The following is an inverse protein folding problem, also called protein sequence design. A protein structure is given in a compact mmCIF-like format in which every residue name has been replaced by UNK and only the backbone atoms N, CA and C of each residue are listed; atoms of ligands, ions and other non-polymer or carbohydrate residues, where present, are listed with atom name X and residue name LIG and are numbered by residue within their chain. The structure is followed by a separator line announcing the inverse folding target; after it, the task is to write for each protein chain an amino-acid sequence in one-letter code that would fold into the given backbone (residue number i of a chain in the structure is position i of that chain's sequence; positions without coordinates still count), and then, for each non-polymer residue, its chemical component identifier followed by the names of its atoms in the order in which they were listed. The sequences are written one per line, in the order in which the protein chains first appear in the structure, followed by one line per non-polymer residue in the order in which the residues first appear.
data_IF_583627353844
#
_entry.id   IF_583627353844
#
_cell.length_a   1.000
_cell.length_b   1.000
_cell.length_c   1.000
_cell.angle_alpha   90.00
_cell.angle_beta   90.00
_cell.angle_gamma   90.00
#
_symmetry.space_group_name_H-M   'P 1'
#
loop_
_entity.id
_entity.type
_entity.pdbx_description
1 polymer ?
#
# COMPACT_ATOMS: atom_id res chain seq x y z
N UNK A 1 -21.76 -13.05 7.66
CA UNK A 1 -21.48 -11.67 6.27
C UNK A 1 -20.05 -13.03 5.39
N UNK A 2 -20.19 -13.09 4.33
CA UNK A 2 -18.83 -13.91 3.70
C UNK A 2 -17.91 -12.56 3.17
N UNK A 3 -16.94 -13.23 4.10
CA UNK A 3 -15.66 -12.09 3.64
C UNK A 3 -14.94 -12.91 2.71
N UNK A 4 -15.50 -11.85 1.45
CA UNK A 4 -15.25 -12.23 0.09
C UNK A 4 -14.35 -11.97 -0.70
N UNK A 5 -13.77 -13.21 -1.34
CA UNK A 5 -12.45 -13.42 -1.85
C UNK A 5 -11.02 -13.62 -1.37
N UNK A 6 -10.38 -13.99 -0.51
CA UNK A 6 -8.94 -14.58 -0.10
C UNK A 6 -8.97 -15.09 -1.63
N UNK A 7 -7.96 -14.04 -1.88
CA UNK A 7 -6.90 -14.72 -3.25
C UNK A 7 -7.12 -15.84 -3.54
N UNK A 8 -7.48 -16.91 -4.72
CA UNK A 8 -6.79 -17.80 -4.77
C UNK A 8 -5.85 -18.14 -4.55
N UNK A 9 -5.24 -19.40 -4.71
CA UNK A 9 -3.73 -20.20 -4.94
C UNK A 9 -3.13 -20.05 -6.17
N UNK A 10 -3.92 -19.31 -7.19
CA UNK A 10 -3.75 -19.19 -8.43
C UNK A 10 -2.91 -17.86 -8.72
N UNK A 11 -3.54 -16.70 -7.53
CA UNK A 11 -3.66 -15.37 -7.82
C UNK A 11 -1.79 -15.45 -6.71
N UNK A 12 -1.72 -16.08 -5.72
CA UNK A 12 -0.36 -16.30 -5.34
C UNK A 12 0.84 -16.83 -6.15
N UNK A 13 0.77 -17.18 -6.57
CA UNK A 13 1.63 -18.22 -7.90
C UNK A 13 2.04 -16.96 -8.76
N UNK A 14 0.69 -15.77 -9.43
CA UNK A 14 0.93 -15.20 -10.89
C UNK A 14 1.68 -13.97 -9.87
N UNK A 15 1.24 -13.36 -8.35
CA UNK A 15 2.36 -12.22 -7.74
C UNK A 15 3.57 -12.89 -6.94
N UNK A 16 4.19 -14.06 -7.16
CA UNK A 16 5.33 -15.20 -6.68
C UNK A 16 5.88 -14.60 -8.33
N UNK A 17 5.75 -14.88 -9.26
CA UNK A 17 6.43 -14.55 -10.82
C UNK A 17 6.70 -13.21 -10.50
N UNK A 18 5.86 -12.21 -10.80
CA UNK A 18 5.88 -10.61 -10.94
C UNK A 18 6.95 -10.57 -9.66
N UNK A 19 6.89 -10.88 -8.31
CA UNK A 19 7.85 -10.44 -7.72
C UNK A 19 9.09 -11.11 -8.17
N UNK A 20 9.40 -12.00 -8.60
CA UNK A 20 10.84 -12.92 -9.20
C UNK A 20 11.18 -12.13 -10.66
N UNK A 21 10.52 -12.03 -11.26
CA UNK A 21 10.72 -10.81 -12.32
C UNK A 21 11.33 -9.20 -12.12
N UNK A 22 10.37 -8.93 -11.16
CA UNK A 22 11.10 -7.49 -10.84
C UNK A 22 12.42 -7.35 -10.24
N UNK A 23 12.81 -8.69 -9.27
CA UNK A 23 13.97 -9.19 -8.36
C UNK A 23 15.03 -8.89 -9.79
N UNK A 24 14.57 -10.09 -10.66
CA UNK A 24 15.78 -10.01 -11.56
C UNK A 24 16.15 -8.77 -12.72
N UNK A 25 15.44 -7.76 -12.67
CA UNK A 25 15.46 -7.03 -13.21
C UNK A 25 15.84 -5.32 -12.37
N UNK A 26 15.96 -5.72 -11.01
CA UNK A 26 16.71 -5.03 -10.00
C UNK A 26 17.96 -5.32 -10.09
N UNK A 27 18.19 -6.46 -10.20
CA UNK A 27 19.69 -7.17 -9.77
C UNK A 27 20.02 -7.43 -8.20
N UNK A 28 21.29 -7.67 -8.41
CA UNK A 28 21.93 -8.32 -6.65
C UNK A 28 21.58 -7.17 -5.78
N UNK A 29 21.44 -5.51 -6.22
CA UNK A 29 21.70 -4.37 -5.37
C UNK A 29 19.74 -4.39 -4.77
N UNK A 30 19.27 -5.27 -5.28
CA UNK A 30 17.80 -5.59 -4.83
C UNK A 30 17.71 -6.22 -3.43
N UNK A 31 18.61 -7.28 -3.25
CA UNK A 31 19.29 -8.13 -2.15
C UNK A 31 19.73 -7.29 -0.79
N UNK A 32 20.12 -6.15 -0.93
CA UNK A 32 20.96 -5.30 0.07
C UNK A 32 19.93 -4.36 0.84
N UNK A 33 19.55 -4.71 1.87
CA UNK A 33 18.81 -4.66 2.90
C UNK A 33 19.09 -2.47 3.10
N UNK A 34 19.94 -2.25 3.17
CA UNK A 34 20.86 -0.79 3.39
C UNK A 34 20.53 0.22 2.51
N UNK A 35 20.54 -0.73 0.92
CA UNK A 35 20.51 -0.05 0.09
C UNK A 35 18.98 0.29 -0.14
N UNK A 36 18.48 -0.63 0.39
CA UNK A 36 16.75 -0.90 0.09
C UNK A 36 16.26 0.50 0.83
N UNK A 37 16.74 0.16 2.28
CA UNK A 37 16.41 1.08 3.25
C UNK A 37 16.58 2.58 2.93
N UNK A 38 17.64 3.13 2.21
CA UNK A 38 18.27 4.27 1.85
C UNK A 38 17.55 5.03 1.00
N UNK A 39 16.69 3.97 0.09
CA UNK A 39 16.06 4.35 -1.32
C UNK A 39 14.34 3.91 -1.51
N UNK A 40 14.29 4.50 -0.16
CA UNK A 40 12.84 4.39 0.15
C UNK A 40 11.32 5.13 -0.87
N UNK A 41 11.29 4.85 -1.26
CA UNK A 41 10.24 5.60 -2.53
C UNK A 41 9.76 7.16 -2.19
N UNK A 42 10.04 8.06 -3.03
CA UNK A 42 10.05 8.99 -2.43
C UNK A 42 8.42 9.58 -2.22
N UNK A 43 7.39 8.59 -2.74
CA UNK A 43 5.43 8.76 -2.80
C UNK A 43 5.62 8.37 -1.33
N UNK A 44 6.41 7.26 -0.73
CA UNK A 44 6.41 6.23 0.24
C UNK A 44 6.85 7.50 1.68
N UNK A 45 8.03 7.85 1.04
CA UNK A 45 8.21 9.71 1.99
C UNK A 45 7.41 10.02 1.91
N UNK A 46 6.63 10.64 1.48
CA UNK A 46 5.12 11.55 1.55
C UNK A 46 4.45 10.95 2.22
N UNK A 47 3.92 9.79 2.25
CA UNK A 47 2.83 9.12 3.08
C UNK A 47 2.97 9.17 4.51
N UNK A 48 4.28 8.59 4.81
CA UNK A 48 4.83 8.57 5.80
C UNK A 48 4.87 10.24 6.90
N UNK A 49 4.97 11.43 6.20
CA UNK A 49 5.60 12.53 6.68
C UNK A 49 4.21 13.03 6.75
N UNK A 50 2.86 12.26 6.58
CA UNK A 50 1.74 12.68 6.45
C UNK A 50 0.82 11.53 7.44
N UNK A 51 0.77 10.61 7.16
CA UNK A 51 0.19 9.76 8.15
C UNK A 51 1.66 8.91 9.12
N UNK A 52 1.82 10.03 10.06
CA UNK A 52 3.09 9.35 10.67
C UNK A 52 2.24 7.55 11.84
N UNK A 53 3.84 6.91 11.61
CA UNK A 53 2.87 5.57 12.30
C UNK A 53 3.46 5.64 13.83
N UNK A 54 4.37 6.45 14.01
CA UNK A 54 4.55 6.14 16.07
C UNK A 54 3.47 6.01 16.44
N UNK A 55 3.90 4.83 17.30
CA UNK A 55 2.86 4.28 18.51
C UNK A 55 1.27 3.36 18.06
N UNK A 56 1.37 3.30 16.64
CA UNK A 56 0.33 2.76 15.80
C UNK A 56 0.37 1.31 15.67
N UNK A 57 -0.71 0.50 15.58
CA UNK A 57 -0.97 -0.87 14.90
C UNK A 57 -1.12 -0.54 13.39
N UNK A 58 -0.01 -0.76 12.85
CA UNK A 58 0.02 -0.31 11.14
C UNK A 58 -0.05 -1.58 10.54
N UNK A 59 -0.64 -1.68 9.06
CA UNK A 59 -0.24 -2.78 8.22
C UNK A 59 -0.13 -2.22 6.75
N UNK A 60 0.89 -3.05 6.48
CA UNK A 60 1.27 -2.49 4.96
C UNK A 60 0.82 -3.79 4.12
N UNK A 61 0.10 -3.58 3.26
CA UNK A 61 -1.20 -4.48 2.34
C UNK A 61 0.13 -4.22 1.02
N UNK A 62 -0.05 -5.26 0.60
CA UNK A 62 0.95 -5.61 -0.42
C UNK A 62 2.59 -4.72 -0.04
N UNK A 63 2.81 -5.57 1.19
CA UNK A 63 4.09 -5.48 1.42
C UNK A 63 5.39 -5.69 0.41
N UNK A 64 5.53 -6.60 -0.25
CA UNK A 64 6.19 -7.03 -1.40
C UNK A 64 7.51 -7.54 -0.38
N UNK A 65 8.71 -7.03 -0.50
CA UNK A 65 9.45 -7.87 0.04
C UNK A 65 9.92 -6.97 1.80
N UNK A 66 9.18 -6.16 2.03
CA UNK A 66 8.54 -5.71 3.85
C UNK A 66 9.69 -4.51 4.00
N UNK A 67 9.98 -4.01 2.79
CA UNK A 67 11.37 -2.45 2.95
C UNK A 67 10.16 -1.32 3.64
N UNK A 68 9.24 -1.50 3.04
CA UNK A 68 8.17 -0.35 3.60
C UNK A 68 7.54 -0.30 5.43
N UNK A 69 7.02 -1.87 5.20
CA UNK A 69 7.30 -2.49 6.83
C UNK A 69 8.09 -2.35 7.74
N UNK A 70 9.49 -2.32 7.02
CA UNK A 70 10.63 -2.40 7.81
C UNK A 70 10.91 -1.14 8.53
N UNK A 71 10.65 0.28 7.61
CA UNK A 71 10.48 1.39 7.82
C UNK A 71 9.77 1.98 9.38
N UNK A 72 8.42 1.14 8.71
CA UNK A 72 7.14 1.75 9.92
C UNK A 72 7.31 0.86 11.12
N UNK A 73 8.07 0.14 11.13
CA UNK A 73 8.76 -0.67 12.83
C UNK A 73 10.06 0.07 13.11
N UNK A 74 10.66 0.88 11.99
CA UNK A 74 11.81 1.53 12.47
C UNK A 74 11.14 2.77 13.09
N UNK A 75 10.30 3.49 12.85
CA UNK A 75 8.95 4.59 13.17
C UNK A 75 8.48 4.60 14.26
N UNK A 76 8.18 3.40 14.82
CA UNK A 76 7.62 3.20 15.99
C UNK A 76 6.50 2.56 16.14
N UNK A 77 5.99 1.79 14.83
CA UNK A 77 5.11 1.38 14.72
C UNK A 77 4.97 -0.29 15.13
N UNK A 78 4.05 -0.59 15.56
CA UNK A 78 3.74 -2.36 15.58
C UNK A 78 3.01 -2.62 14.29
N UNK A 79 4.61 -3.07 13.39
CA UNK A 79 4.07 -2.82 11.89
C UNK A 79 3.76 -4.65 11.61
N UNK A 80 2.59 -4.67 10.91
CA UNK A 80 2.43 -6.15 9.78
C UNK A 80 2.68 -5.74 8.74
N UNK A 81 3.53 -6.94 7.90
CA UNK A 81 3.01 -6.65 6.50
C UNK A 81 2.41 -8.02 5.52
N UNK A 82 1.73 -8.07 5.05
CA UNK A 82 0.92 -8.71 4.58
C UNK A 82 1.17 -8.74 2.97
N UNK A 83 1.33 -9.81 2.16
CA UNK A 83 1.48 -9.83 0.72
C UNK A 83 1.01 -11.31 0.32
N UNK A 84 0.88 -12.20 -0.97
CA UNK A 84 0.30 -12.83 -1.39
C UNK A 84 1.61 -13.75 -1.93
N UNK A 85 2.48 -12.92 -2.18
CA UNK A 85 3.96 -13.84 -2.35
C UNK A 85 4.33 -14.32 -1.37
N UNK A 86 4.57 -15.76 -1.72
CA UNK A 86 5.66 -16.47 -0.34
C UNK A 86 7.21 -16.15 -0.84
N UNK A 87 7.58 -15.58 -1.93
CA UNK A 87 9.21 -15.15 -2.70
C UNK A 87 9.00 -14.28 -1.42
N UNK A 88 7.97 -13.30 -2.10
CA UNK A 88 8.13 -12.09 -1.40
C UNK A 88 8.60 -11.49 0.19
N UNK A 89 7.05 -12.48 0.61
CA UNK A 89 7.68 -12.60 2.25
C UNK A 89 8.73 -13.30 2.58
N UNK A 90 9.08 -14.53 1.80
CA UNK A 90 10.93 -15.04 2.21
C UNK A 90 11.47 -14.54 2.40
N UNK A 91 11.66 -12.83 1.26
CA UNK A 91 12.60 -12.09 1.36
C UNK A 91 12.55 -11.29 2.53
N UNK A 92 11.57 -10.95 2.72
CA UNK A 92 10.83 -9.81 4.13
C UNK A 92 11.63 -10.13 5.26
N UNK A 93 11.17 -12.01 5.57
CA UNK A 93 11.87 -12.00 6.80
C UNK A 93 13.25 -12.51 6.81
N UNK A 94 14.04 -12.32 5.44
CA UNK A 94 15.43 -12.54 5.52
C UNK A 94 15.75 -11.01 5.85
N UNK A 95 15.37 -9.74 5.00
CA UNK A 95 15.29 -8.65 5.77
C UNK A 95 15.62 -8.27 7.06
N UNK A 96 14.50 -8.67 7.83
CA UNK A 96 14.18 -8.76 9.24
C UNK A 96 14.75 -9.29 10.31
N UNK A 97 15.29 -10.54 9.50
CA UNK A 97 16.76 -11.27 10.66
C UNK A 97 16.05 -12.17 11.86
N UNK A 98 16.60 -12.06 12.89
CA UNK A 98 16.36 -12.52 14.21
C UNK A 98 15.18 -11.58 14.92
N UNK A 99 15.04 -10.92 14.47
CA UNK A 99 13.88 -9.65 15.84
C UNK A 99 12.77 -9.91 15.35
N UNK A 100 11.90 -10.21 16.27
CA UNK A 100 10.44 -10.34 16.45
C UNK A 100 9.72 -9.97 15.62
N UNK A 101 9.92 -8.48 15.41
CA UNK A 101 8.93 -7.30 14.93
C UNK A 101 9.67 -6.79 13.77
N UNK A 102 8.76 -6.39 12.66
CA UNK A 102 7.52 -6.89 11.87
C UNK A 102 7.26 -8.51 12.02
N UNK A 103 5.81 -8.13 11.58
CA UNK A 103 5.64 -9.73 11.44
C UNK A 103 5.05 -9.83 9.94
N UNK A 104 5.18 -10.57 9.17
CA UNK A 104 5.78 -11.16 8.07
C UNK A 104 4.78 -11.98 7.66
N UNK A 105 3.35 -12.10 6.69
CA UNK A 105 2.27 -12.82 6.46
C UNK A 105 2.16 -12.85 5.54
N UNK A 106 1.48 -14.36 4.52
CA UNK A 106 0.95 -14.46 3.31
C UNK A 106 -0.57 -14.84 3.67
N UNK A 107 -1.54 -14.59 5.08
CA UNK A 107 -2.21 -14.96 5.44
C UNK A 107 -2.71 -13.46 5.87
N UNK A 108 -4.10 -13.19 5.50
CA UNK A 108 -4.52 -12.03 5.78
C UNK A 108 -4.64 -12.07 7.16
N UNK A 109 -4.63 -10.61 8.11
CA UNK A 109 -4.86 -10.62 9.40
C UNK A 109 -6.50 -10.27 9.15
N UNK A 110 -6.82 -10.70 10.84
CA UNK A 110 -8.04 -10.12 10.84
C UNK A 110 -8.95 -8.94 11.13
N UNK A 111 -9.69 -8.92 10.91
CA UNK A 111 -10.26 -7.15 10.95
C UNK A 111 -10.63 -6.57 12.13
N UNK A 112 -10.29 -5.33 12.32
CA UNK A 112 -10.49 -4.36 13.30
C UNK A 112 -9.38 -4.13 13.99
N UNK A 113 -8.01 -4.62 13.26
CA UNK A 113 -6.98 -4.68 14.33
C UNK A 113 -6.04 -3.22 14.19
N UNK A 114 -6.06 -2.38 13.15
CA UNK A 114 -5.01 -0.92 12.63
C UNK A 114 -5.67 0.31 12.90
N UNK A 115 -4.96 0.84 13.11
CA UNK A 115 -4.63 2.25 13.31
C UNK A 115 -4.67 2.52 12.06
N UNK A 116 -4.03 2.26 11.27
CA UNK A 116 -3.79 2.43 9.81
C UNK A 116 -2.85 1.09 9.06
N UNK A 117 -4.05 1.81 8.16
CA UNK A 117 -3.93 0.79 6.72
C UNK A 117 -2.82 1.24 5.76
N UNK A 118 -1.92 1.24 5.26
CA UNK A 118 -1.72 1.42 3.96
C UNK A 118 -1.74 0.69 3.39
N UNK A 119 -1.74 0.88 1.80
CA UNK A 119 -1.79 0.26 0.60
C UNK A 119 -0.97 1.52 -0.76
N UNK A 120 0.16 0.69 -0.32
CA UNK A 120 1.15 1.34 -1.53
C UNK A 120 1.04 0.59 -2.85
N UNK A 121 1.06 1.44 -4.06
CA UNK A 121 0.39 0.82 -5.55
C UNK A 121 -0.19 -0.63 -5.23
N UNK A 122 -1.10 -1.17 -4.89
CA UNK A 122 -1.62 -2.32 -5.19
C UNK A 122 -3.24 -1.77 -5.69
N UNK A 123 -3.35 -0.60 -5.83
CA UNK A 123 -5.31 -0.74 -6.13
C UNK A 123 -5.33 -0.79 -7.14
N UNK A 124 -4.33 -0.23 -8.08
CA UNK A 124 -4.11 0.03 -9.79
C UNK A 124 -4.24 -1.63 -10.17
N UNK A 125 -3.93 -2.63 -9.48
CA UNK A 125 -3.65 -4.38 -9.94
C UNK A 125 -4.79 -4.54 -9.62
N UNK A 126 -6.13 -4.42 -9.34
CA UNK A 126 -7.28 -5.08 -8.86
C UNK A 126 -8.58 -4.84 -9.23
N UNK A 127 -8.94 -5.64 -9.38
CA UNK A 127 -10.07 -5.68 -10.89
C UNK A 127 -11.38 -5.44 -10.59
N UNK A 128 -12.05 -5.50 -9.19
CA UNK A 128 -12.85 -5.26 -8.21
C UNK A 128 -12.29 -4.05 -7.40
N UNK A 129 -12.06 -3.14 -7.62
CA UNK A 129 -11.30 -2.29 -6.54
C UNK A 129 -12.46 -1.47 -5.41
N UNK A 130 -14.02 -1.55 -5.85
CA UNK A 130 -14.46 -1.12 -4.74
C UNK A 130 -14.61 -2.25 -3.60
N UNK A 131 -14.77 -3.40 -3.98
CA UNK A 131 -14.44 -4.33 -3.09
C UNK A 131 -13.53 -4.44 -2.18
N UNK A 132 -12.33 -4.29 -2.72
CA UNK A 132 -11.33 -4.57 -2.48
C UNK A 132 -10.88 -3.62 -1.29
N UNK A 133 -11.27 -2.11 -1.80
CA UNK A 133 -11.30 -0.80 -0.38
C UNK A 133 -12.24 -1.21 0.64
N UNK A 134 -13.46 -2.13 0.36
CA UNK A 134 -13.94 -2.25 1.50
C UNK A 134 -13.31 -3.41 2.46
N UNK A 135 -12.33 -4.54 1.68
CA UNK A 135 -11.69 -5.63 2.23
C UNK A 135 -10.53 -4.65 3.07
N UNK A 136 -10.06 -3.52 3.13
CA UNK A 136 -9.11 -2.90 3.54
C UNK A 136 -9.62 -2.17 4.69
N UNK A 137 -10.81 -1.23 4.48
CA UNK A 137 -11.47 -0.93 5.46
C UNK A 137 -11.65 -1.49 6.63
N UNK A 138 -12.12 -2.87 6.00
CA UNK A 138 -12.59 -4.06 7.29
C UNK A 138 -11.35 -4.41 8.56
N UNK A 139 -10.37 -4.06 8.24
CA UNK A 139 -8.85 -3.86 8.58
C UNK A 139 -9.00 -2.86 9.71
N UNK A 140 -9.41 -2.07 10.04
CA UNK A 140 -9.57 -0.36 10.34
C UNK A 140 -9.56 -1.23 11.96
N UNK A 141 -9.30 -0.47 12.96
CA UNK A 141 -9.74 -0.23 14.14
C UNK A 141 -11.21 0.73 14.36
N UNK A 142 -11.75 0.73 14.92
CA UNK A 142 -12.45 2.09 15.69
C UNK A 142 -11.66 3.70 15.35
N UNK A 143 -12.18 4.29 14.68
CA UNK A 143 -10.85 5.60 14.03
C UNK A 143 -10.15 5.86 13.28
N UNK A 144 -9.48 4.25 12.97
CA UNK A 144 -8.33 4.01 12.07
C UNK A 144 -8.62 4.74 10.67
N UNK A 145 -7.80 4.57 9.82
CA UNK A 145 -7.54 5.45 8.68
C UNK A 145 -7.01 4.84 7.85
N UNK A 146 -7.46 4.06 6.12
CA UNK A 146 -6.78 3.69 5.45
C UNK A 146 -6.23 4.99 4.40
N UNK A 147 -4.50 4.71 4.18
CA UNK A 147 -4.12 5.50 3.63
C UNK A 147 -3.31 4.65 2.36
N UNK A 148 -3.32 5.46 1.13
CA UNK A 148 -2.23 4.70 0.27
C UNK A 148 -1.81 5.92 -0.92
N UNK A 149 -1.37 5.00 -2.12
CA UNK A 149 -1.13 5.88 -3.02
C UNK A 149 -1.31 5.03 -4.51
N UNK A 150 -1.53 5.64 -5.61
CA UNK A 150 -1.43 4.72 -6.85
C UNK A 150 -1.04 5.79 -7.73
N UNK A 151 -0.61 5.18 -9.01
CA UNK A 151 -0.71 6.40 -10.45
C UNK A 151 -1.44 7.16 -10.60
N UNK A 152 -1.24 8.18 -11.16
CA UNK A 152 -1.67 9.19 -12.09
C UNK A 152 -2.15 8.81 -13.76
N UNK A 153 -3.57 7.82 -14.15
CA UNK A 153 -3.39 7.77 -15.70
C UNK A 153 -2.61 6.76 -16.18
N UNK A 154 -1.91 7.00 -17.52
CA UNK A 154 -1.07 6.58 -18.20
C UNK A 154 0.43 6.35 -18.06
N UNK A 155 0.95 7.39 -17.24
CA UNK A 155 2.13 7.52 -16.74
C UNK A 155 3.11 6.60 -16.80
N UNK A 156 2.09 5.63 -16.07
CA UNK A 156 3.27 4.33 -15.55
C UNK A 156 2.72 3.00 -16.37
N UNK A 157 3.54 2.96 -17.58
CA UNK A 157 3.07 1.35 -18.50
C UNK A 157 3.41 0.11 -17.49
N UNK A 158 2.53 -0.53 -16.73
CA UNK A 158 2.61 -1.58 -16.18
C UNK A 158 2.06 -2.65 -16.84
N UNK A 159 2.00 -3.52 -17.69
CA UNK A 159 1.33 -4.31 -18.12
C UNK A 159 0.59 -5.12 -17.24
N UNK A 160 0.70 -5.05 -16.02
CA UNK A 160 -0.12 -5.74 -14.89
C UNK A 160 -1.13 -4.52 -14.15
N UNK A 161 -0.99 -3.55 -14.66
CA UNK A 161 -2.19 -2.64 -14.38
C UNK A 161 -3.33 -2.69 -14.66
N UNK A 162 -4.48 -3.21 -13.79
CA UNK A 162 -6.11 -3.38 -14.40
C UNK A 162 -6.66 -1.98 -14.53
N UNK A 163 -6.50 -1.37 -14.06
CA UNK A 163 -6.97 0.09 -14.10
C UNK A 163 -5.72 1.03 -14.29
N UNK A 164 -6.56 2.28 -14.51
CA UNK A 164 -5.75 3.56 -14.43
C UNK A 164 -6.51 4.77 -13.73
N UNK A 165 -6.31 5.32 -13.12
CA UNK A 165 -7.06 6.14 -12.35
C UNK A 165 -6.95 7.83 -12.52
N UNK A 166 -7.80 8.13 -12.90
CA UNK A 166 -7.73 9.85 -13.03
C UNK A 166 -8.65 10.34 -11.39
N UNK A 167 -8.73 11.50 -11.02
CA UNK A 167 -9.20 11.83 -9.62
C UNK A 167 -10.83 11.65 -9.06
N UNK A 168 -11.78 11.39 -10.63
CA UNK A 168 -13.29 10.94 -10.42
C UNK A 168 -13.04 9.51 -10.08
N UNK A 169 -12.25 8.53 -11.20
CA UNK A 169 -12.44 7.18 -10.79
C UNK A 169 -12.28 6.77 -10.02
N UNK A 170 -10.87 7.52 -9.40
CA UNK A 170 -10.66 7.28 -8.08
C UNK A 170 -11.28 7.16 -6.62
N UNK A 171 -12.48 8.25 -6.41
CA UNK A 171 -13.05 9.58 -5.62
C UNK A 171 -14.14 8.47 -5.76
N UNK A 172 -14.58 7.68 -6.76
CA UNK A 172 -15.98 6.79 -6.78
C UNK A 172 -15.61 5.63 -6.54
N UNK A 173 -14.00 4.85 -6.68
CA UNK A 173 -13.94 3.81 -5.62
C UNK A 173 -13.91 3.71 -4.42
N UNK A 174 -13.46 4.93 -3.79
CA UNK A 174 -12.90 5.54 -2.32
C UNK A 174 -14.39 5.77 -1.17
N UNK A 175 -14.98 6.52 -2.31
CA UNK A 175 -16.38 7.39 -1.48
C UNK A 175 -17.73 6.27 -0.88
N UNK A 176 -17.22 5.22 -1.29
CA UNK A 176 -18.52 4.40 -0.87
C UNK A 176 -17.86 4.17 0.65
N UNK A 177 -17.06 4.18 1.28
CA UNK A 177 -16.37 3.60 1.95
C UNK A 177 -15.96 4.32 3.34
N UNK A 178 -16.34 5.76 3.05
CA UNK A 178 -16.48 6.88 4.16
C UNK A 178 -15.46 8.18 3.71
N UNK A 179 -15.53 9.05 4.77
CA UNK A 179 -15.30 10.10 3.67
C UNK A 179 -13.33 9.88 3.10
N UNK A 180 -13.51 10.34 1.94
CA UNK A 180 -12.22 10.78 1.42
C UNK A 180 -11.84 11.82 1.19
N UNK A 181 -10.11 11.80 1.08
CA UNK A 181 -9.65 13.04 0.61
C UNK A 181 -8.12 12.49 -0.32
N UNK A 182 -8.39 13.32 -1.60
CA UNK A 182 -6.68 12.77 -2.54
C UNK A 182 -6.20 13.96 -2.28
N UNK A 183 -5.31 13.71 -3.21
CA UNK A 183 -4.09 15.19 -3.36
C UNK A 183 -3.13 14.41 -4.66
N UNK A 184 -2.83 15.09 -5.74
CA UNK A 184 -2.22 14.86 -5.88
C UNK A 184 -0.70 15.18 -6.27
N UNK A 185 0.89 14.51 -6.32
CA UNK A 185 1.90 14.46 -6.09
C UNK A 185 2.86 14.77 -7.00
N UNK A 186 3.76 14.96 -7.25
CA UNK A 186 4.78 14.97 -8.27
C UNK A 186 5.97 14.54 -7.70
N UNK A 187 7.01 13.76 -8.15
CA UNK A 187 8.08 13.36 -8.07
C UNK A 187 9.08 14.71 -7.63
N UNK A 188 8.98 15.78 -8.65
CA UNK A 188 9.58 16.90 -7.95
C UNK A 188 8.47 17.90 -7.45
N UNK A 189 9.72 18.63 -6.55
CA UNK A 189 8.51 19.04 -5.49
C UNK A 189 8.71 20.71 -6.21
N UNK A 190 8.77 21.27 -7.19
CA UNK A 190 8.97 22.55 -7.85
C UNK A 190 7.46 22.48 -8.72
N UNK A 191 6.90 21.14 -8.74
CA UNK A 191 6.07 20.52 -9.83
C UNK A 191 4.76 20.26 -8.97
N UNK A 192 5.02 20.76 -7.42
CA UNK A 192 3.63 20.81 -6.97
C UNK A 192 2.82 22.55 -6.28
N UNK A 193 3.90 23.59 -6.75
CA UNK A 193 4.01 24.50 -7.05
C UNK A 193 3.61 25.00 -8.05
N UNK A 194 3.65 24.88 -8.92
CA UNK A 194 3.01 25.21 -10.43
C UNK A 194 1.76 24.42 -11.06
N UNK A 195 1.01 25.21 -11.70
CA UNK A 195 -0.28 24.79 -12.00
C UNK A 195 -0.12 24.17 -13.88
N UNK A 196 1.11 23.68 -13.76
CA UNK A 196 1.39 23.54 -15.40
C UNK A 196 1.11 21.95 -15.70
N UNK A 197 0.30 21.46 -16.59
CA UNK A 197 0.08 20.25 -17.16
C UNK A 197 2.05 19.73 -17.70
N UNK A 198 2.63 19.18 -16.55
CA UNK A 198 3.44 18.73 -17.06
C UNK A 198 3.30 17.39 -16.88
N UNK A 199 3.52 16.08 -18.28
CA UNK A 199 3.70 14.77 -18.06
C UNK A 199 4.92 14.29 -17.41
N UNK A 200 4.41 13.94 -16.53
CA UNK A 200 5.69 13.26 -15.42
C UNK A 200 5.10 12.52 -14.28
N UNK A 201 5.75 11.62 -13.79
CA UNK A 201 5.49 10.59 -12.60
C UNK A 201 4.62 11.49 -11.80
N UNK A 202 3.41 11.01 -11.60
CA UNK A 202 2.58 11.59 -10.43
C UNK A 202 2.27 10.69 -9.89
N UNK A 203 1.54 10.11 -8.49
CA UNK A 203 0.45 9.90 -7.81
C UNK A 203 -0.53 10.71 -7.27
N UNK A 204 -1.75 10.12 -6.87
CA UNK A 204 -2.47 10.13 -6.16
C UNK A 204 -1.97 9.54 -4.69
N UNK A 205 -2.29 10.44 -3.52
CA UNK A 205 -2.10 10.00 -2.01
C UNK A 205 -3.65 10.18 -1.65
N UNK A 206 -4.01 9.08 -1.34
CA UNK A 206 -5.56 8.99 -0.92
C UNK A 206 -5.57 8.73 0.88
N UNK A 207 -6.69 9.01 1.25
CA UNK A 207 -6.93 9.20 2.65
C UNK A 207 -8.18 8.37 2.58
N UNK A 208 -9.27 7.38 3.66
CA UNK A 208 -10.54 6.86 3.72
C UNK A 208 -10.50 7.01 5.29
N UNK A 209 -11.53 7.64 5.82
CA UNK A 209 -11.82 7.40 6.90
C UNK A 209 -13.37 7.54 7.00
N UNK A 210 -13.26 5.65 7.65
CA UNK A 210 -14.71 5.10 7.35
C UNK A 210 -15.92 5.52 8.53
N UNK A 211 -16.76 6.47 8.05
CA UNK A 211 -17.85 6.57 8.88
C UNK A 211 -18.28 6.04 10.51
N UNK A 212 -18.13 7.08 11.79
CA UNK A 212 -18.74 5.96 12.51
C UNK A 212 -19.87 5.61 12.32
N UNK A 213 -20.23 4.32 13.18
CA UNK A 213 -21.47 3.58 13.46
C UNK A 213 -22.22 4.58 14.11
N UNK A 214 -21.87 5.97 14.95
CA UNK A 214 -22.07 7.21 15.65
C UNK A 214 -23.12 7.88 14.97
N UNK A 215 -22.32 8.13 13.52
CA UNK A 215 -22.87 9.35 12.76
C UNK A 215 -24.04 9.54 11.98
N UNK A 216 -24.93 7.72 12.39
CA UNK A 216 -25.29 7.38 11.01
C UNK A 216 -26.84 7.56 11.64
N UNK A 217 -27.11 8.24 13.27
CA UNK A 217 -28.53 8.08 13.81
C UNK A 217 -28.67 9.70 13.61
#
# INVERSE_FOLDING_TARGET
MNIGTVPTPSGALEYDRQYRAWLDAQGPRALDLDWRMRRLLWRQRVLLRRFPPDRKRALDFGCMDGIFTLRLQQLGAEAVGYDLSPAAIGQAEKFRGAAPHPVFTTVPPGPGQFDLVYCNEVLEHIGDDAAFVGELVAFLAPGGVLVGTTPVGKHFWDPDHKREYDRASLELALSRWGTVRIRRYYRTPLRNLLPFRQEGAAVFIFEVRPQSLRDAR
#
